data_IF_289030618124
#
_entry.id   IF_289030618124
#
_cell.length_a   1.000
_cell.length_b   1.000
_cell.length_c   1.000
_cell.angle_alpha   90.00
_cell.angle_beta   90.00
_cell.angle_gamma   90.00
#
_symmetry.space_group_name_H-M   'P 1'
#
loop_
_entity.id
_entity.type
_entity.pdbx_description
1 polymer ?
#
# COMPACT_ATOMS: atom_id res chain seq x y z
N UNK A 1 -32.12 18.10 -45.74
CA UNK A 1 -32.39 19.66 -45.19
C UNK A 1 -31.14 19.75 -44.32
N UNK A 2 -30.23 20.49 -44.68
CA UNK A 2 -29.78 21.84 -43.67
C UNK A 2 -28.87 21.16 -42.79
N UNK A 3 -27.22 21.11 -42.23
CA UNK A 3 -26.10 22.35 -43.14
C UNK A 3 -26.47 23.55 -42.71
N UNK A 4 -25.82 24.00 -41.49
CA UNK A 4 -25.16 24.99 -41.66
C UNK A 4 -24.14 24.80 -40.69
N UNK A 5 -22.36 25.19 -41.05
CA UNK A 5 -21.97 27.03 -41.08
C UNK A 5 -22.18 27.61 -39.89
N UNK A 6 -20.93 28.65 -39.07
CA UNK A 6 -20.23 28.77 -39.15
C UNK A 6 -19.67 29.49 -38.49
N UNK A 7 -18.07 30.41 -38.26
CA UNK A 7 -17.55 31.32 -37.96
C UNK A 7 -17.54 32.04 -36.10
N UNK A 8 -16.55 31.86 -35.61
CA UNK A 8 -15.21 32.87 -36.23
C UNK A 8 -14.21 32.83 -34.78
N UNK A 9 -12.74 33.37 -34.69
CA UNK A 9 -12.26 34.09 -33.39
C UNK A 9 -12.52 35.26 -34.18
N UNK A 10 -12.19 36.43 -33.05
CA UNK A 10 -12.01 37.73 -32.76
C UNK A 10 -11.18 37.87 -31.64
N UNK A 11 -10.31 38.53 -30.86
CA UNK A 11 -8.95 39.81 -31.81
C UNK A 11 -8.21 40.11 -30.59
N UNK A 12 -6.89 40.23 -31.30
CA UNK A 12 -5.40 41.04 -30.72
C UNK A 12 -6.47 42.49 -30.39
N UNK A 13 -5.74 43.01 -29.27
CA UNK A 13 -5.37 44.05 -29.06
C UNK A 13 -3.65 44.39 -28.75
N UNK A 14 -3.04 45.36 -29.96
CA UNK A 14 -1.77 45.85 -29.64
C UNK A 14 -2.23 47.25 -29.14
N UNK A 15 -0.51 47.46 -29.02
CA UNK A 15 -0.02 48.73 -29.13
C UNK A 15 1.31 49.58 -27.68
N UNK A 16 2.25 49.78 -28.22
CA UNK A 16 3.79 49.62 -27.57
C UNK A 16 4.25 51.27 -27.41
N UNK A 17 5.15 51.75 -27.31
CA UNK A 17 5.89 51.63 -25.88
C UNK A 17 6.73 53.36 -25.80
N UNK A 18 7.11 53.32 -24.69
CA UNK A 18 7.76 54.86 -24.67
C UNK A 18 8.60 54.78 -23.20
N UNK A 19 9.78 55.04 -22.58
CA UNK A 19 10.79 56.03 -22.93
C UNK A 19 11.67 56.39 -21.53
N UNK A 20 13.19 56.70 -22.22
CA UNK A 20 14.14 57.55 -21.99
C UNK A 20 14.53 56.91 -20.08
N UNK A 21 15.93 57.38 -19.84
CA UNK A 21 16.94 57.70 -20.21
C UNK A 21 17.92 57.56 -18.71
N UNK A 22 19.25 57.12 -18.74
CA UNK A 22 19.99 57.14 -17.39
C UNK A 22 20.82 58.57 -16.84
N UNK A 23 21.34 58.54 -15.68
CA UNK A 23 22.08 59.12 -15.10
C UNK A 23 22.46 59.44 -13.98
N UNK A 24 23.35 58.97 -12.80
CA UNK A 24 24.72 59.46 -12.90
C UNK A 24 25.36 59.02 -11.69
N UNK A 25 26.17 59.18 -10.98
CA UNK A 25 27.23 58.95 -9.49
C UNK A 25 27.52 59.63 -8.71
N UNK A 26 27.98 58.98 -7.39
CA UNK A 26 28.61 59.65 -6.38
C UNK A 26 28.54 58.76 -5.30
N UNK A 27 29.82 58.07 -4.10
CA UNK A 27 31.06 59.38 -4.14
C UNK A 27 31.35 58.15 -2.67
N UNK A 28 32.41 57.91 -2.75
CA UNK A 28 32.64 56.53 -1.39
C UNK A 28 33.24 57.08 -0.51
N UNK A 29 33.36 56.11 0.78
CA UNK A 29 34.03 55.86 1.59
C UNK A 29 35.18 53.92 2.61
N UNK A 30 35.68 53.89 2.23
CA UNK A 30 36.63 52.48 2.44
C UNK A 30 36.71 52.33 4.23
N UNK A 31 36.01 51.58 4.93
CA UNK A 31 36.49 51.85 6.80
C UNK A 31 35.90 50.56 7.07
N UNK A 32 37.09 49.84 7.65
CA UNK A 32 37.56 48.77 8.30
C UNK A 32 35.85 47.55 9.16
N UNK A 33 36.14 46.98 9.45
CA UNK A 33 35.98 45.79 10.51
C UNK A 33 35.70 44.35 10.18
N UNK A 34 36.07 43.32 10.90
CA UNK A 34 35.54 42.18 10.10
C UNK A 34 34.44 41.92 11.63
N UNK A 35 33.47 41.44 11.04
CA UNK A 35 32.40 40.68 11.75
C UNK A 35 32.51 38.99 11.36
N UNK A 36 33.28 38.19 12.30
CA UNK A 36 32.81 36.94 12.57
C UNK A 36 31.07 36.57 12.35
N UNK A 37 30.50 36.62 10.91
CA UNK A 37 29.20 35.98 11.08
C UNK A 37 28.95 34.55 10.59
N UNK A 38 29.20 33.92 12.14
CA UNK A 38 28.70 32.49 12.38
C UNK A 38 28.69 31.65 11.10
N UNK A 39 29.12 31.08 10.19
CA UNK A 39 29.01 29.69 9.73
C UNK A 39 27.62 29.16 10.28
N UNK A 40 26.56 29.10 9.83
CA UNK A 40 25.08 28.50 10.22
C UNK A 40 24.76 27.37 8.90
N UNK A 41 25.95 26.56 9.35
CA UNK A 41 25.33 24.89 8.61
C UNK A 41 24.15 24.96 8.97
N UNK A 42 23.40 24.48 7.55
CA UNK A 42 21.96 24.31 7.80
C UNK A 42 21.88 23.05 8.71
N UNK A 43 20.95 23.19 9.58
CA UNK A 43 20.31 21.96 10.27
C UNK A 43 19.43 20.66 9.62
N UNK A 44 20.61 19.49 9.41
CA UNK A 44 20.08 18.87 8.49
C UNK A 44 18.47 18.70 8.92
N UNK A 45 17.53 18.75 7.94
CA UNK A 45 16.18 18.27 8.21
C UNK A 45 16.51 16.64 8.21
N UNK A 46 16.42 15.96 9.21
CA UNK A 46 15.51 14.01 9.29
C UNK A 46 15.64 14.10 7.50
N UNK A 47 16.38 13.10 7.18
CA UNK A 47 16.35 12.86 5.25
C UNK A 47 15.61 11.59 5.53
N UNK A 48 14.30 11.74 4.76
CA UNK A 48 13.09 10.83 4.58
C UNK A 48 13.79 9.60 4.45
N UNK A 49 13.40 8.62 4.77
CA UNK A 49 14.55 7.21 4.66
C UNK A 49 14.49 6.94 2.95
N UNK A 50 14.98 6.29 2.68
CA UNK A 50 15.30 6.18 1.31
C UNK A 50 14.69 4.50 0.96
N UNK A 51 13.72 4.57 0.05
CA UNK A 51 12.80 3.15 -0.40
C UNK A 51 14.34 2.01 -0.52
N UNK A 52 13.75 0.97 -0.32
CA UNK A 52 14.83 -0.13 -0.05
C UNK A 52 13.99 -1.19 -0.48
N UNK A 53 14.74 -2.12 -1.49
CA UNK A 53 14.13 -3.10 -2.11
C UNK A 53 14.12 -4.70 -1.42
N UNK A 54 13.25 -4.98 -1.37
CA UNK A 54 12.66 -6.80 -0.64
C UNK A 54 13.39 -7.70 -1.50
N UNK A 55 14.52 -8.05 -0.51
CA UNK A 55 15.31 -9.28 -0.77
C UNK A 55 15.25 -10.05 -0.43
N UNK A 56 15.99 -11.72 -0.44
CA UNK A 56 16.02 -12.68 0.17
C UNK A 56 17.10 -12.22 1.48
N UNK A 57 17.99 -11.50 0.82
CA UNK A 57 19.05 -10.84 2.06
C UNK A 57 18.16 -10.38 3.39
N UNK A 58 17.51 -9.38 2.08
CA UNK A 58 16.55 -8.33 3.67
C UNK A 58 15.37 -8.97 3.85
N UNK A 59 14.88 -10.43 3.63
CA UNK A 59 13.94 -10.97 4.88
C UNK A 59 14.56 -11.63 5.82
N UNK A 60 15.87 -11.90 5.48
CA UNK A 60 16.90 -13.07 6.77
C UNK A 60 17.25 -12.37 7.81
N UNK A 61 17.56 -10.78 7.51
CA UNK A 61 17.92 -10.15 8.07
C UNK A 61 17.37 -9.75 9.80
N UNK A 62 15.67 -10.12 9.57
CA UNK A 62 14.98 -9.72 10.71
C UNK A 62 13.94 -10.98 11.10
N UNK A 63 13.27 -11.69 12.29
CA UNK A 63 12.62 -12.44 11.93
C UNK A 63 10.91 -11.91 11.62
N UNK A 64 10.78 -10.73 12.16
CA UNK A 64 9.91 -9.94 11.50
C UNK A 64 9.42 -9.73 10.16
N UNK A 65 10.73 -9.99 9.21
CA UNK A 65 10.66 -9.83 7.75
C UNK A 65 10.19 -11.47 7.32
N UNK A 66 11.05 -11.99 7.50
CA UNK A 66 10.51 -13.28 7.06
C UNK A 66 9.00 -13.52 7.48
N UNK A 67 8.51 -13.41 8.53
CA UNK A 67 6.75 -13.73 8.58
C UNK A 67 6.10 -12.57 7.59
N UNK A 68 6.07 -11.14 8.05
CA UNK A 68 5.99 -10.13 6.69
C UNK A 68 5.52 -10.40 5.58
N UNK A 69 7.07 -11.04 4.83
CA UNK A 69 6.90 -11.53 3.66
C UNK A 69 6.74 -12.83 3.16
N UNK A 70 5.61 -13.85 4.14
CA UNK A 70 5.27 -14.73 4.02
C UNK A 70 6.44 -15.74 3.71
N UNK A 71 6.93 -15.93 4.33
CA UNK A 71 8.31 -16.98 4.49
C UNK A 71 8.81 -17.38 2.69
N UNK A 72 8.80 -15.49 1.51
CA UNK A 72 9.28 -15.67 0.88
C UNK A 72 8.52 -15.73 -0.44
N UNK A 73 7.41 -15.95 -0.10
CA UNK A 73 6.14 -15.57 -1.17
C UNK A 73 6.06 -14.56 -1.42
N UNK A 74 6.02 -13.45 -0.52
CA UNK A 74 6.15 -11.42 -0.72
C UNK A 74 7.58 -11.40 -2.11
N UNK A 75 8.39 -11.77 -1.68
CA UNK A 75 9.96 -11.96 -3.00
C UNK A 75 9.14 -12.20 -3.98
N UNK A 76 8.08 -12.55 -4.37
CA UNK A 76 7.85 -13.28 -5.73
C UNK A 76 7.77 -12.08 -6.97
N UNK A 77 8.37 -12.19 -7.92
CA UNK A 77 8.64 -10.83 -8.96
C UNK A 77 7.69 -10.31 -9.77
N UNK A 78 6.44 -11.34 -10.22
CA UNK A 78 4.94 -10.61 -10.84
C UNK A 78 3.98 -10.65 -10.12
N UNK A 79 3.71 -10.98 -9.24
CA UNK A 79 2.30 -10.66 -7.79
C UNK A 79 2.85 -11.27 -6.63
N UNK A 80 3.69 -10.85 -6.16
CA UNK A 80 3.97 -10.71 -4.41
C UNK A 80 2.58 -11.01 -3.50
N UNK A 81 1.36 -10.53 -4.09
CA UNK A 81 0.52 -10.65 -3.23
C UNK A 81 -0.43 -12.46 -3.76
N UNK A 82 -0.37 -12.43 -5.35
CA UNK A 82 -0.43 -14.00 -5.39
C UNK A 82 0.03 -15.25 -4.65
N UNK A 83 1.22 -14.86 -4.62
CA UNK A 83 1.76 -16.05 -4.33
C UNK A 83 1.16 -15.93 -2.49
N UNK A 84 1.43 -15.08 -2.09
CA UNK A 84 0.91 -14.98 -0.10
C UNK A 84 -0.05 -15.39 -0.11
N UNK A 85 -1.23 -15.11 -0.91
CA UNK A 85 -2.63 -15.83 -1.29
C UNK A 85 -2.31 -17.14 -1.42
N UNK A 86 -1.38 -17.90 -2.33
CA UNK A 86 -1.24 -19.28 -2.69
C UNK A 86 -0.52 -19.50 -1.29
N UNK A 87 0.68 -18.94 -0.95
CA UNK A 87 1.25 -19.80 0.06
C UNK A 87 -0.16 -19.61 1.64
N UNK A 88 -1.22 -19.07 1.66
CA UNK A 88 -2.19 -18.79 2.82
C UNK A 88 -2.69 -20.64 2.39
N UNK A 89 -2.90 -20.47 1.24
CA UNK A 89 -4.11 -21.67 1.10
C UNK A 89 -2.93 -23.26 1.22
N UNK A 90 -1.80 -23.20 0.83
CA UNK A 90 -0.98 -24.27 0.83
C UNK A 90 -0.56 -24.63 2.64
N UNK A 91 -0.84 -23.66 3.40
CA UNK A 91 -0.57 -23.47 5.18
C UNK A 91 -1.56 -24.16 5.89
N UNK A 92 -2.86 -23.88 4.97
CA UNK A 92 -4.08 -24.04 5.37
C UNK A 92 -4.45 -25.36 5.42
N UNK A 93 -4.18 -25.70 4.08
CA UNK A 93 -4.50 -27.08 3.78
C UNK A 93 -3.33 -28.12 4.60
N UNK A 94 -2.11 -27.84 4.53
CA UNK A 94 -1.28 -28.57 5.55
C UNK A 94 -1.14 -28.35 7.34
N UNK A 95 -2.16 -27.67 7.50
CA UNK A 95 -2.58 -28.01 8.48
C UNK A 95 -3.77 -28.04 9.41
N UNK A 96 -4.60 -28.08 8.42
CA UNK A 96 -6.72 -28.08 8.56
C UNK A 96 -6.47 -29.66 9.19
N UNK A 97 -5.95 -30.74 9.09
CA UNK A 97 -6.09 -31.76 10.06
C UNK A 97 -5.75 -31.71 11.27
N UNK A 98 -4.83 -31.07 11.65
CA UNK A 98 -4.07 -31.02 12.80
C UNK A 98 -4.45 -29.47 13.97
N UNK A 99 -5.23 -28.32 13.32
CA UNK A 99 -5.93 -27.50 14.04
C UNK A 99 -7.49 -27.02 14.14
N UNK A 100 -8.05 -27.46 15.45
CA UNK A 100 -9.55 -27.63 15.48
C UNK A 100 -9.85 -26.00 14.93
N UNK A 101 -11.03 -25.69 14.74
CA UNK A 101 -11.49 -24.47 14.12
C UNK A 101 -11.25 -23.19 15.37
N UNK A 102 -11.54 -23.79 16.44
CA UNK A 102 -10.87 -22.73 17.32
C UNK A 102 -9.47 -22.30 17.34
N UNK A 103 -8.56 -23.76 16.83
CA UNK A 103 -7.37 -23.35 17.17
C UNK A 103 -7.14 -22.07 15.73
N UNK A 104 -7.29 -22.36 14.97
CA UNK A 104 -7.28 -21.19 13.80
C UNK A 104 -7.87 -20.21 13.87
N UNK A 105 -9.28 -20.16 14.52
CA UNK A 105 -9.89 -19.01 14.99
C UNK A 105 -8.68 -18.29 16.06
N UNK A 106 -8.32 -18.69 17.01
CA UNK A 106 -7.01 -17.95 17.69
C UNK A 106 -5.63 -17.94 16.99
N UNK A 107 -5.91 -18.38 15.91
CA UNK A 107 -4.55 -17.82 15.28
C UNK A 107 -4.27 -17.18 14.30
N UNK A 108 -5.61 -17.01 13.67
CA UNK A 108 -6.08 -15.90 12.69
C UNK A 108 -6.25 -14.42 13.72
N UNK A 109 -7.06 -14.39 14.47
CA UNK A 109 -6.83 -13.17 15.58
C UNK A 109 -5.59 -12.69 16.10
N UNK A 110 -4.74 -13.67 16.80
CA UNK A 110 -3.39 -13.49 16.64
C UNK A 110 -2.51 -13.41 15.68
N UNK A 111 -3.00 -13.41 14.55
CA UNK A 111 -2.13 -13.20 13.20
C UNK A 111 -2.44 -12.19 12.69
N UNK A 112 -3.86 -11.37 13.25
CA UNK A 112 -4.24 -10.15 12.79
C UNK A 112 -3.53 -9.20 13.78
N UNK A 113 -3.86 -9.14 14.93
CA UNK A 113 -3.31 -8.67 15.70
C UNK A 113 -1.47 -8.37 16.01
N UNK A 114 -0.96 -9.23 15.92
CA UNK A 114 0.43 -9.35 15.20
C UNK A 114 0.68 -8.42 14.42
N UNK A 115 0.06 -8.84 13.26
CA UNK A 115 0.31 -8.10 11.70
C UNK A 115 0.56 -7.12 11.71
N UNK A 116 -0.55 -6.17 12.57
CA UNK A 116 -0.62 -4.89 12.73
C UNK A 116 1.01 -3.92 13.24
N UNK A 117 1.71 -4.92 13.89
CA UNK A 117 3.30 -4.34 14.19
C UNK A 117 4.06 -5.23 13.00
N UNK A 118 3.81 -6.10 12.97
CA UNK A 118 4.70 -7.11 12.02
C UNK A 118 4.88 -6.47 10.34
N UNK A 119 3.47 -6.28 10.21
CA UNK A 119 3.32 -5.47 8.48
C UNK A 119 3.89 -3.78 8.70
N UNK A 120 3.50 -2.90 9.75
CA UNK A 120 4.11 -1.20 10.09
C UNK A 120 5.66 -1.75 10.09
N UNK A 121 6.31 -2.45 10.87
CA UNK A 121 7.70 -2.63 11.24
C UNK A 121 8.31 -3.05 9.91
N UNK A 122 8.14 -4.06 8.92
CA UNK A 122 8.56 -3.92 7.51
C UNK A 122 8.58 -3.11 6.66
N UNK A 123 7.07 -2.61 6.68
CA UNK A 123 6.77 -1.17 5.70
C UNK A 123 7.89 0.03 6.31
N UNK A 124 8.08 0.26 7.48
CA UNK A 124 8.90 1.25 8.14
C UNK A 124 9.99 0.99 7.24
N UNK A 125 10.92 0.16 7.91
CA UNK A 125 12.77 -0.45 7.33
C UNK A 125 12.36 -0.38 5.40
N UNK A 126 11.77 -0.97 5.15
CA UNK A 126 11.45 -0.68 3.33
C UNK A 126 11.33 0.51 2.96
N UNK A 127 10.92 1.64 4.01
CA UNK A 127 10.36 3.27 3.70
C UNK A 127 9.52 3.53 2.21
N UNK A 128 8.57 2.08 2.63
CA UNK A 128 7.56 2.56 2.04
C UNK A 128 6.31 2.54 2.53
N UNK A 129 5.20 2.90 2.13
CA UNK A 129 3.72 2.84 2.40
C UNK A 129 3.12 1.60 1.46
N UNK A 130 2.80 1.11 2.81
CA UNK A 130 1.87 0.22 2.27
C UNK A 130 3.17 -1.25 0.80
N UNK A 131 3.64 -1.57 1.02
CA UNK A 131 4.98 -2.04 0.28
C UNK A 131 4.07 -4.06 -0.13
N UNK A 132 4.22 -3.63 -1.29
CA UNK A 132 3.57 -5.26 -2.43
C UNK A 132 4.24 -6.00 -1.55
N UNK A 133 5.26 -6.71 -1.42
CA UNK A 133 5.93 -7.55 -0.73
C UNK A 133 5.66 -8.00 0.82
N UNK A 134 5.17 -7.03 1.81
CA UNK A 134 4.71 -7.25 2.37
C UNK A 134 3.10 -8.03 2.27
N UNK A 135 3.08 -9.61 2.86
CA UNK A 135 1.76 -10.08 2.31
C UNK A 135 0.82 -11.20 3.49
N UNK A 136 1.47 -10.66 4.71
CA UNK A 136 1.05 -11.13 6.16
C UNK A 136 -0.26 -10.85 6.31
N UNK A 137 -1.03 -9.52 5.76
CA UNK A 137 -2.24 -9.19 6.16
C UNK A 137 -2.86 -10.25 4.68
N UNK A 138 -2.79 -10.28 3.47
CA UNK A 138 -3.02 -11.64 2.56
C UNK A 138 -3.23 -12.68 3.17
N UNK A 139 -2.79 -13.38 3.90
CA UNK A 139 -2.39 -14.68 4.54
C UNK A 139 -3.41 -14.56 5.49
N UNK A 140 -3.32 -13.37 6.87
CA UNK A 140 -4.43 -13.91 7.89
C UNK A 140 -5.52 -14.02 7.43
N UNK A 141 -5.86 -13.04 6.43
CA UNK A 141 -7.66 -12.84 5.95
C UNK A 141 -7.63 -13.71 4.74
N UNK A 142 -7.13 -14.34 3.80
CA UNK A 142 -7.28 -15.83 3.31
C UNK A 142 -7.30 -16.61 4.42
N UNK A 143 -6.59 -17.15 5.39
CA UNK A 143 -7.08 -18.11 6.21
C UNK A 143 -8.36 -17.90 6.70
N UNK A 144 -8.73 -16.87 7.11
CA UNK A 144 -10.40 -16.49 7.64
C UNK A 144 -11.11 -16.63 6.37
N UNK A 145 -10.99 -16.49 5.43
CA UNK A 145 -11.82 -16.87 4.47
C UNK A 145 -12.18 -18.90 4.38
N UNK A 146 -11.28 -19.25 4.09
CA UNK A 146 -11.27 -20.51 3.93
C UNK A 146 -11.56 -21.59 5.21
N UNK A 147 -11.13 -20.70 6.75
CA UNK A 147 -11.61 -21.15 7.77
C UNK A 147 -13.64 -21.02 7.41
N UNK A 148 -14.58 -20.47 6.98
CA UNK A 148 -15.64 -20.08 7.00
C UNK A 148 -16.09 -20.59 6.22
N UNK A 149 -15.14 -20.96 4.57
CA UNK A 149 -16.44 -21.51 3.57
C UNK A 149 -16.29 -22.72 3.75
N UNK A 150 -15.21 -23.66 4.79
CA UNK A 150 -14.99 -24.91 5.26
C UNK A 150 -16.28 -25.32 5.85
N UNK A 151 -16.58 -26.42 5.44
CA UNK A 151 -16.07 -27.68 4.55
C UNK A 151 -16.61 -27.41 2.56
N UNK A 152 -15.57 -27.30 2.26
CA UNK A 152 -15.67 -27.09 0.90
C UNK A 152 -14.71 -27.71 -0.06
N UNK A 153 -15.13 -28.02 -1.23
CA UNK A 153 -14.57 -29.10 -2.31
C UNK A 153 -12.91 -28.08 -2.82
N UNK A 154 -12.33 -28.47 -3.07
CA UNK A 154 -11.06 -28.05 -3.88
C UNK A 154 -11.44 -26.72 -5.31
N UNK A 155 -12.79 -26.57 -5.83
CA UNK A 155 -13.45 -25.83 -6.89
C UNK A 155 -13.91 -24.94 -5.54
N UNK A 156 -14.41 -25.36 -4.40
CA UNK A 156 -15.24 -23.74 -3.65
C UNK A 156 -14.15 -22.89 -3.35
N UNK A 157 -13.05 -24.36 -2.94
CA UNK A 157 -11.47 -22.85 -2.36
C UNK A 157 -11.03 -22.22 -3.44
N UNK A 158 -10.98 -22.82 -4.53
CA UNK A 158 -10.57 -22.43 -6.11
C UNK A 158 -11.22 -20.61 -6.41
N UNK A 159 -12.57 -20.88 -6.46
CA UNK A 159 -13.99 -19.53 -6.24
C UNK A 159 -13.53 -18.92 -5.15
N UNK A 160 -13.36 -19.00 -4.05
CA UNK A 160 -12.82 -18.64 -2.57
C UNK A 160 -11.02 -17.70 -2.81
N UNK A 161 -10.19 -18.34 -3.71
CA UNK A 161 -9.53 -17.81 -4.06
C UNK A 161 -9.31 -16.65 -4.73
N UNK A 162 -9.82 -16.71 -5.93
CA UNK A 162 -10.31 -15.63 -6.98
C UNK A 162 -11.05 -14.88 -6.39
N UNK A 163 -12.39 -14.97 -5.93
CA UNK A 163 -13.29 -13.92 -5.28
C UNK A 163 -12.72 -13.10 -4.06
N UNK A 164 -11.99 -13.40 -3.55
CA UNK A 164 -10.56 -13.13 -2.69
C UNK A 164 -9.72 -12.27 -3.19
N UNK A 165 -9.10 -12.31 -4.42
CA UNK A 165 -8.06 -12.42 -4.92
C UNK A 165 -8.62 -10.57 -5.96
N UNK A 166 -9.72 -10.81 -6.47
CA UNK A 166 -10.69 -10.13 -6.92
C UNK A 166 -10.88 -8.79 -6.43
N UNK A 167 -11.85 -8.66 -5.08
CA UNK A 167 -11.71 -7.67 -3.95
C UNK A 167 -10.27 -6.80 -3.55
N UNK A 168 -9.46 -7.69 -3.19
CA UNK A 168 -8.19 -7.31 -2.81
C UNK A 168 -7.32 -6.15 -3.98
N UNK A 169 -7.50 -6.70 -5.04
CA UNK A 169 -7.08 -6.05 -5.93
C UNK A 169 -7.68 -4.79 -6.37
N UNK A 170 -9.13 -5.28 -6.47
CA UNK A 170 -9.89 -3.95 -7.09
C UNK A 170 -10.24 -2.88 -5.91
N UNK A 171 -10.34 -3.03 -4.87
CA UNK A 171 -10.27 -2.44 -3.55
C UNK A 171 -12.40 -1.36 -3.78
N UNK A 172 -12.78 -2.10 -3.75
CA UNK A 172 -14.25 -1.25 -4.28
C UNK A 172 -14.59 -0.45 -3.30
N UNK A 173 -15.12 0.65 -3.03
CA UNK A 173 -15.52 1.42 -2.33
C UNK A 173 -17.01 1.17 -1.78
N UNK A 174 -16.71 1.02 -0.12
CA UNK A 174 -16.36 1.77 0.55
C UNK A 174 -15.11 1.72 1.07
N UNK A 175 -14.20 0.41 1.11
CA UNK A 175 -13.08 0.11 1.35
C UNK A 175 -11.89 1.15 0.99
N UNK A 176 -11.89 1.94 -0.03
CA UNK A 176 -11.09 3.04 -0.57
C UNK A 176 -11.32 4.57 0.57
N UNK A 177 -12.93 4.48 0.87
CA UNK A 177 -12.72 5.93 1.75
C UNK A 177 -12.41 5.52 3.13
N UNK A 178 -12.05 3.98 3.94
CA UNK A 178 -11.05 4.11 5.68
C UNK A 178 -9.46 3.99 5.32
N UNK A 179 -9.33 3.48 3.63
CA UNK A 179 -7.87 3.16 3.88
C UNK A 179 -7.18 4.28 3.80
N UNK A 180 -7.97 5.86 3.27
CA UNK A 180 -7.41 7.44 3.19
C UNK A 180 -7.26 7.31 4.40
N UNK A 181 -7.98 6.87 5.78
CA UNK A 181 -7.50 7.57 6.79
C UNK A 181 -6.87 6.43 7.84
N UNK A 182 -6.62 5.20 7.48
CA UNK A 182 -6.32 4.28 8.54
C UNK A 182 -4.37 4.25 7.98
N UNK A 183 -3.49 4.28 8.41
CA UNK A 183 -2.44 4.36 8.09
C UNK A 183 -1.45 3.11 8.87
N UNK A 184 -0.56 3.05 8.24
CA UNK A 184 0.99 1.92 9.11
C UNK A 184 -0.15 0.86 9.14
N UNK A 185 0.64 -0.17 9.51
CA UNK A 185 -0.19 -1.40 9.84
C UNK A 185 -1.31 -2.17 10.20
N UNK A 186 -2.15 -1.40 10.95
CA UNK A 186 -3.33 -1.34 10.58
C UNK A 186 -4.43 -1.06 9.26
N UNK A 187 -3.59 -0.12 8.49
CA UNK A 187 -4.47 0.08 7.55
C UNK A 187 -4.39 -1.24 6.44
N UNK A 188 -2.90 -1.57 6.59
CA UNK A 188 -2.57 -2.95 5.32
C UNK A 188 -3.43 -3.70 6.31
N UNK A 189 -3.37 -4.26 7.59
CA UNK A 189 -4.10 -5.77 7.86
C UNK A 189 -5.92 -5.22 7.90
N UNK A 190 -6.08 -3.94 7.93
CA UNK A 190 -7.61 -4.50 7.77
C UNK A 190 -8.09 -4.01 6.37
N UNK A 191 -7.40 -3.47 5.47
CA UNK A 191 -7.83 -3.51 4.00
C UNK A 191 -7.86 -5.53 3.38
N UNK A 192 -6.91 -6.32 3.61
CA UNK A 192 -7.52 -7.40 3.21
C UNK A 192 -8.70 -8.31 4.65
N UNK A 193 -8.60 -7.49 5.33
CA UNK A 193 -9.86 -8.17 6.38
C UNK A 193 -11.34 -7.66 5.62
N UNK A 194 -10.97 -6.69 5.27
CA UNK A 194 -12.56 -5.94 4.63
C UNK A 194 -12.81 -6.90 3.02
N UNK A 195 -11.65 -6.96 2.04
CA UNK A 195 -11.50 -7.80 1.19
C UNK A 195 -12.39 -9.35 1.33
N UNK A 196 -11.58 -9.97 2.63
CA UNK A 196 -12.24 -11.11 3.05
C UNK A 196 -13.34 -10.75 3.51
N UNK A 197 -14.26 -10.02 3.71
CA UNK A 197 -15.18 -9.55 4.16
C UNK A 197 -16.59 -9.90 3.28
N UNK A 198 -15.85 -8.73 1.97
CA UNK A 198 -16.53 -8.84 0.73
C UNK A 198 -16.88 -10.50 0.09
N UNK A 199 -15.80 -11.40 0.27
CA UNK A 199 -15.40 -12.71 -0.33
C UNK A 199 -16.50 -13.86 0.52
N UNK A 200 -16.58 -13.59 1.74
CA UNK A 200 -17.50 -14.24 2.61
C UNK A 200 -18.73 -13.82 1.90
N UNK A 201 -19.19 -12.63 2.68
CA UNK A 201 -20.69 -12.22 1.66
C UNK A 201 -21.07 -12.53 0.28
N UNK A 202 -20.37 -12.56 -0.90
CA UNK A 202 -20.27 -12.77 -2.16
C UNK A 202 -20.72 -14.49 -1.97
N UNK A 203 -19.87 -15.49 -1.36
CA UNK A 203 -19.94 -16.94 -1.42
C UNK A 203 -21.43 -17.61 -0.05
N UNK A 204 -21.73 -16.38 0.45
CA UNK A 204 -22.67 -16.61 1.58
C UNK A 204 -24.07 -16.47 0.72
N UNK A 205 -24.22 -15.24 -0.31
CA UNK A 205 -25.47 -14.63 -0.95
C UNK A 205 -25.20 -15.41 -2.26
N UNK A 206 -24.96 -16.29 -2.47
CA UNK A 206 -24.41 -17.53 -3.79
C UNK A 206 -25.20 -18.87 -2.86
N UNK A 207 -24.29 -18.98 -2.13
CA UNK A 207 -24.82 -20.44 -0.98
C UNK A 207 -26.42 -20.39 -0.56
N UNK A 208 -27.60 -19.09 -0.71
CA UNK A 208 -28.43 -19.04 0.02
C UNK A 208 -29.24 -18.82 -1.24
N UNK A 209 -28.64 -18.67 -2.80
CA UNK A 209 -29.42 -19.04 -4.05
C UNK A 209 -29.82 -20.12 -4.57
N UNK A 210 -28.95 -21.40 -3.93
CA UNK A 210 -29.15 -22.61 -4.72
C UNK A 210 -29.46 -23.84 -3.89
#
# INVERSE_FOLDING_TARGET
MQNESSLGPAGSFSDAPTGGTPDGPSGGTPGARSEDTASGAPRGEPRAPRPRRATARFMLSHPLHILSLGFGSGLSPIAPGTFGTLFAWASFAAFSAQLTVIEWGILIVIGFVAGIGICSFTANRLGIEDPSPVVWDEIVAFWLVLLMVTPATFTGQLWAFIVFRFFDMVKPPPIRYFDRRLKGGFGIMFDDLVAAFFTLLVIALWRMSV
#
